data_IF_702726477196
#
_entry.id   IF_702726477196
#
_cell.length_a   1.000
_cell.length_b   1.000
_cell.length_c   1.000
_cell.angle_alpha   90.00
_cell.angle_beta   90.00
_cell.angle_gamma   90.00
#
_symmetry.space_group_name_H-M   'P 1'
#
loop_
_entity.id
_entity.type
_entity.pdbx_description
1 polymer ?
#
# COMPACT_ATOMS: atom_id res chain seq x y z
N UNK A 1 -37.43 -2.18 -34.24
CA UNK A 1 -36.09 -2.86 -33.85
C UNK A 1 -36.33 -2.06 -32.46
N UNK A 2 -35.69 -2.88 -31.31
CA UNK A 2 -35.93 -2.08 -29.82
C UNK A 2 -34.59 -1.12 -29.09
N UNK A 3 -34.94 -0.02 -28.85
CA UNK A 3 -34.53 1.18 -28.21
C UNK A 3 -34.02 1.12 -26.80
N UNK A 4 -33.10 0.30 -26.08
CA UNK A 4 -32.67 0.65 -24.83
C UNK A 4 -32.71 2.25 -24.51
N UNK A 5 -33.05 2.88 -23.73
CA UNK A 5 -32.91 4.52 -23.48
C UNK A 5 -32.56 4.66 -22.24
N UNK A 6 -31.49 5.27 -21.73
CA UNK A 6 -30.92 5.47 -20.45
C UNK A 6 -30.78 7.04 -20.11
N UNK A 7 -31.46 7.68 -19.15
CA UNK A 7 -30.87 9.00 -18.54
C UNK A 7 -29.95 9.05 -17.17
N UNK A 8 -28.87 9.56 -17.67
CA UNK A 8 -27.89 9.30 -16.37
C UNK A 8 -28.46 10.38 -15.11
N UNK A 9 -28.82 11.17 -15.49
CA UNK A 9 -29.29 12.10 -14.55
C UNK A 9 -30.44 11.64 -13.52
N UNK A 10 -31.31 11.11 -13.92
CA UNK A 10 -32.60 10.73 -13.00
C UNK A 10 -32.03 9.24 -12.89
N UNK A 11 -31.33 8.20 -13.36
CA UNK A 11 -30.99 7.15 -13.35
C UNK A 11 -32.08 6.37 -14.04
N UNK A 12 -33.14 6.59 -14.11
CA UNK A 12 -33.68 5.71 -14.97
C UNK A 12 -33.67 5.17 -16.17
N UNK A 13 -34.14 4.31 -16.90
CA UNK A 13 -34.13 3.09 -18.52
C UNK A 13 -35.30 2.87 -18.56
N UNK A 14 -35.58 2.71 -20.10
CA UNK A 14 -36.66 2.41 -20.67
C UNK A 14 -36.73 1.36 -21.91
N UNK A 15 -37.28 0.82 -22.25
CA UNK A 15 -37.18 0.18 -23.37
C UNK A 15 -37.99 0.52 -23.91
N UNK A 16 -38.09 1.31 -25.52
CA UNK A 16 -39.32 1.51 -26.16
C UNK A 16 -38.35 0.42 -27.55
N UNK A 17 -40.46 -0.44 -27.96
CA UNK A 17 -40.09 -1.07 -29.25
C UNK A 17 -40.36 0.06 -30.41
N UNK A 18 -40.24 -0.01 -31.74
CA UNK A 18 -40.01 0.56 -32.43
C UNK A 18 -40.65 -0.04 -33.73
N UNK A 19 -41.70 -0.59 -34.02
CA UNK A 19 -41.77 -1.30 -34.64
C UNK A 19 -41.67 -1.36 -36.42
N UNK A 20 -40.70 -1.88 -36.96
CA UNK A 20 -40.52 -2.22 -38.23
C UNK A 20 -40.49 -0.40 -38.89
N UNK A 21 -40.75 0.86 -38.19
CA UNK A 21 -41.28 2.25 -38.89
C UNK A 21 -39.12 2.24 -39.16
N UNK A 22 -38.80 1.80 -40.62
CA UNK A 22 -37.81 2.49 -40.87
C UNK A 22 -37.39 4.00 -41.01
N UNK A 23 -38.04 4.66 -41.43
CA UNK A 23 -38.03 5.83 -41.75
C UNK A 23 -37.07 6.65 -40.07
N UNK A 24 -38.10 6.00 -38.81
CA UNK A 24 -37.19 6.56 -37.57
C UNK A 24 -35.90 5.49 -37.57
N UNK A 25 -35.76 4.69 -38.01
CA UNK A 25 -34.50 3.71 -37.49
C UNK A 25 -33.31 4.46 -38.36
N UNK A 26 -33.63 4.62 -39.69
CA UNK A 26 -33.00 5.67 -40.79
C UNK A 26 -32.34 6.11 -40.45
N UNK A 27 -32.39 6.95 -39.49
CA UNK A 27 -31.23 8.36 -38.66
C UNK A 27 -30.10 7.67 -38.18
N UNK A 28 -30.02 6.37 -37.39
CA UNK A 28 -29.24 5.87 -36.84
C UNK A 28 -28.41 4.52 -37.30
N UNK A 29 -28.65 4.54 -39.00
CA UNK A 29 -27.81 3.41 -39.66
C UNK A 29 -26.62 4.43 -40.23
N UNK A 30 -25.50 3.45 -40.35
CA UNK A 30 -23.96 4.08 -40.42
C UNK A 30 -23.39 5.33 -39.39
N UNK A 31 -24.46 5.04 -38.34
CA UNK A 31 -23.65 6.25 -37.28
C UNK A 31 -22.19 4.90 -36.46
N UNK A 32 -22.08 5.69 -35.72
CA UNK A 32 -20.83 4.85 -35.24
C UNK A 32 -20.98 4.97 -33.41
N UNK A 33 -20.72 4.04 -32.65
CA UNK A 33 -20.74 4.16 -31.55
C UNK A 33 -20.35 4.96 -31.09
N UNK A 34 -20.50 5.79 -29.77
CA UNK A 34 -20.02 7.32 -29.55
C UNK A 34 -20.53 8.12 -30.06
N UNK A 35 -21.43 8.54 -30.94
CA UNK A 35 -21.92 9.56 -32.19
C UNK A 35 -22.46 10.27 -31.08
N UNK A 36 -23.09 11.23 -31.46
CA UNK A 36 -24.25 11.76 -30.63
C UNK A 36 -25.09 12.83 -31.63
N UNK A 37 -26.57 12.34 -31.58
CA UNK A 37 -27.63 12.62 -32.81
C UNK A 37 -28.36 13.60 -31.79
N UNK A 38 -29.35 14.06 -32.58
CA UNK A 38 -30.73 15.01 -32.66
C UNK A 38 -31.92 13.93 -32.74
N UNK A 39 -32.80 13.37 -31.09
CA UNK A 39 -33.81 12.58 -31.10
C UNK A 39 -34.88 12.96 -32.37
N UNK A 40 -35.02 14.27 -32.50
CA UNK A 40 -36.73 14.25 -33.27
C UNK A 40 -37.44 13.57 -34.01
N UNK A 41 -36.42 13.05 -34.81
CA UNK A 41 -37.12 12.25 -36.01
C UNK A 41 -37.74 10.93 -35.20
N UNK A 42 -38.00 10.75 -34.14
CA UNK A 42 -38.16 9.77 -33.42
C UNK A 42 -39.78 9.92 -33.03
N UNK A 43 -39.45 10.98 -32.97
CA UNK A 43 -41.10 11.59 -32.68
C UNK A 43 -41.51 12.86 -31.60
N UNK A 44 -42.65 13.40 -31.34
CA UNK A 44 -42.90 14.65 -31.09
C UNK A 44 -42.20 14.61 -29.45
N UNK A 45 -42.49 13.52 -28.44
CA UNK A 45 -41.67 13.34 -27.25
C UNK A 45 -40.23 13.70 -26.97
N UNK A 46 -40.10 13.41 -28.40
CA UNK A 46 -38.10 13.60 -28.36
C UNK A 46 -37.21 14.61 -28.71
N UNK A 47 -38.40 15.91 -29.03
CA UNK A 47 -37.86 16.79 -29.46
C UNK A 47 -36.91 17.42 -28.52
N UNK A 48 -36.04 17.93 -29.18
CA UNK A 48 -34.65 18.82 -28.25
C UNK A 48 -33.88 17.90 -27.50
N UNK A 49 -34.00 16.18 -27.51
CA UNK A 49 -33.17 15.31 -27.04
C UNK A 49 -31.79 15.34 -28.00
N UNK A 50 -30.68 15.16 -26.82
CA UNK A 50 -29.63 14.54 -28.05
C UNK A 50 -29.17 13.61 -27.44
N UNK A 51 -29.24 12.51 -27.99
CA UNK A 51 -28.68 11.01 -27.63
C UNK A 51 -27.53 10.51 -28.34
N UNK A 52 -27.03 9.78 -27.59
CA UNK A 52 -25.54 9.03 -27.86
C UNK A 52 -25.88 7.86 -27.98
N UNK A 53 -25.37 7.07 -29.00
CA UNK A 53 -25.44 5.63 -29.10
C UNK A 53 -23.86 5.12 -28.43
N UNK A 54 -24.66 4.34 -27.14
CA UNK A 54 -23.62 3.66 -26.49
C UNK A 54 -23.07 1.88 -26.71
N UNK A 55 -23.91 1.39 -28.00
CA UNK A 55 -24.03 0.28 -28.48
C UNK A 55 -25.19 -0.41 -28.56
N UNK A 56 -25.13 -1.72 -28.97
CA UNK A 56 -26.53 -2.55 -28.52
C UNK A 56 -25.82 -4.39 -28.96
N UNK A 57 -27.01 -4.64 -29.72
CA UNK A 57 -27.07 -6.24 -29.17
C UNK A 57 -26.95 -6.85 -31.25
N UNK A 58 -26.70 -7.74 -31.66
CA UNK A 58 -26.94 -8.12 -32.76
C UNK A 58 -27.94 -9.33 -32.82
N UNK A 59 -29.02 -9.25 -33.62
CA UNK A 59 -30.48 -10.19 -33.56
C UNK A 59 -29.69 -11.80 -33.42
N UNK A 60 -28.55 -12.26 -33.28
CA UNK A 60 -28.25 -13.54 -32.81
C UNK A 60 -26.95 -12.91 -31.39
N UNK A 61 -27.46 -11.96 -30.46
CA UNK A 61 -27.33 -11.60 -28.92
C UNK A 61 -25.95 -10.76 -28.93
N UNK A 62 -24.95 -11.21 -29.80
CA UNK A 62 -23.17 -10.62 -30.15
C UNK A 62 -23.74 -9.37 -30.11
N UNK A 63 -22.73 -8.61 -28.83
CA UNK A 63 -22.49 -7.22 -28.41
C UNK A 63 -21.53 -6.31 -29.26
N UNK A 64 -21.75 -5.51 -29.90
CA UNK A 64 -21.50 -4.19 -30.84
C UNK A 64 -19.84 -3.81 -29.61
N UNK A 65 -18.94 -3.35 -30.34
CA UNK A 65 -17.47 -2.85 -29.57
C UNK A 65 -17.21 -2.18 -30.46
N UNK A 66 -16.62 -1.09 -29.59
CA UNK A 66 -16.47 0.52 -30.09
C UNK A 66 -14.80 -0.01 -30.86
N UNK A 67 -13.99 0.85 -31.71
CA UNK A 67 -13.02 0.63 -32.36
C UNK A 67 -12.63 -0.43 -33.88
N UNK A 68 -14.15 -1.24 -33.28
CA UNK A 68 -14.37 -2.72 -34.79
C UNK A 68 -14.89 -1.69 -36.08
N UNK A 69 -14.49 -1.17 -36.49
CA UNK A 69 -15.07 -0.31 -37.77
C UNK A 69 -15.66 -0.56 -39.27
N UNK A 70 -16.75 -2.11 -38.45
CA UNK A 70 -17.36 -3.04 -39.42
C UNK A 70 -18.99 -2.69 -39.27
N UNK A 71 -19.95 -2.47 -40.16
CA UNK A 71 -21.39 -3.24 -39.68
C UNK A 71 -21.41 -4.54 -39.09
N UNK A 72 -20.71 -5.19 -39.71
CA UNK A 72 -20.32 -7.56 -39.72
C UNK A 72 -19.70 -7.60 -38.61
N UNK A 73 -19.87 -8.94 -37.66
CA UNK A 73 -19.31 -9.55 -37.08
C UNK A 73 -18.14 -9.93 -37.51
N UNK A 74 -16.82 -9.47 -36.05
CA UNK A 74 -14.94 -9.93 -36.63
C UNK A 74 -14.97 -11.29 -35.41
N UNK A 75 -14.08 -11.56 -35.96
CA UNK A 75 -13.53 -12.88 -34.96
C UNK A 75 -12.21 -12.34 -33.95
N UNK A 76 -12.25 -11.78 -32.66
CA UNK A 76 -11.38 -11.28 -32.61
C UNK A 76 -10.86 -11.20 -31.26
N UNK A 77 -9.57 -11.42 -30.88
CA UNK A 77 -8.31 -12.10 -29.66
C UNK A 77 -8.88 -11.38 -28.30
N UNK A 78 -9.49 -11.46 -27.51
CA UNK A 78 -9.86 -10.82 -26.16
C UNK A 78 -8.76 -11.04 -25.10
N UNK A 79 -8.36 -10.70 -24.37
CA UNK A 79 -7.57 -10.20 -23.48
C UNK A 79 -8.48 -9.81 -21.90
N UNK A 80 -8.20 -9.97 -20.79
CA UNK A 80 -8.48 -9.21 -19.31
C UNK A 80 -8.37 -7.39 -20.08
N UNK A 81 -9.75 -7.06 -19.67
CA UNK A 81 -10.21 -5.73 -19.64
C UNK A 81 -10.49 -5.25 -21.14
N UNK A 82 -10.59 -5.88 -22.11
CA UNK A 82 -11.77 -5.35 -23.16
C UNK A 82 -12.99 -5.51 -22.90
N UNK A 83 -13.59 -4.68 -23.25
CA UNK A 83 -15.33 -5.12 -23.84
C UNK A 83 -15.27 -6.42 -24.63
N UNK A 84 -16.72 -6.72 -24.56
CA UNK A 84 -17.09 -7.94 -24.91
C UNK A 84 -16.69 -9.58 -24.51
N UNK A 85 -15.99 -9.53 -23.37
CA UNK A 85 -14.95 -10.88 -22.53
C UNK A 85 -14.82 -10.58 -21.22
N UNK A 86 -15.14 -11.38 -20.25
CA UNK A 86 -14.30 -12.20 -19.32
C UNK A 86 -13.57 -12.88 -18.89
N UNK A 87 -12.51 -12.85 -18.54
CA UNK A 87 -11.85 -14.49 -18.20
C UNK A 87 -12.07 -15.49 -17.17
N UNK A 88 -11.85 -16.72 -17.42
CA UNK A 88 -12.36 -16.99 -15.98
C UNK A 88 -10.41 -17.77 -15.67
N UNK A 89 -9.51 -17.66 -16.19
CA UNK A 89 -8.21 -17.52 -15.19
C UNK A 89 -7.30 -16.86 -15.95
N UNK A 90 -6.46 -16.44 -14.91
CA UNK A 90 -5.11 -15.08 -15.22
C UNK A 90 -4.32 -15.89 -16.17
N UNK A 91 -4.22 -14.72 -17.14
CA UNK A 91 -3.67 -14.40 -18.58
C UNK A 91 -4.10 -14.84 -19.94
N UNK A 92 -5.48 -15.19 -19.27
CA UNK A 92 -6.54 -16.23 -20.56
C UNK A 92 -6.65 -15.30 -21.27
N UNK A 93 -6.41 -15.57 -22.72
CA UNK A 93 -7.02 -14.77 -24.08
C UNK A 93 -8.12 -15.87 -25.06
N UNK A 94 -8.68 -15.13 -24.89
CA UNK A 94 -10.07 -16.14 -26.38
C UNK A 94 -10.33 -15.14 -27.71
N UNK A 95 -10.47 -15.94 -28.47
CA UNK A 95 -10.73 -15.32 -30.01
C UNK A 95 -12.45 -15.60 -29.93
N UNK A 96 -13.34 -14.83 -29.42
CA UNK A 96 -14.52 -14.57 -29.83
C UNK A 96 -15.31 -13.59 -30.99
N UNK A 97 -16.35 -14.13 -31.38
CA UNK A 97 -16.86 -13.79 -32.07
C UNK A 97 -17.32 -12.07 -31.73
N UNK A 98 -17.50 -10.98 -32.15
CA UNK A 98 -18.39 -9.58 -31.73
C UNK A 98 -19.04 -8.84 -33.15
N UNK A 99 -19.55 -8.32 -32.66
CA UNK A 99 -20.57 -7.02 -33.16
C UNK A 99 -19.40 -5.72 -33.75
N UNK A 100 -19.26 -5.12 -34.75
CA UNK A 100 -19.06 -4.13 -35.28
C UNK A 100 -19.19 -2.82 -34.60
N UNK A 101 -18.84 -1.81 -34.27
CA UNK A 101 -19.22 -0.35 -34.18
C UNK A 101 -20.36 0.59 -34.88
N UNK A 102 -20.35 -0.06 -36.21
CA UNK A 102 -21.31 0.59 -37.38
C UNK A 102 -22.85 0.20 -37.12
N UNK A 103 -23.89 0.94 -36.99
CA UNK A 103 -25.50 0.58 -36.36
C UNK A 103 -25.92 0.51 -37.88
N UNK A 104 -26.70 -0.37 -37.81
CA UNK A 104 -27.40 -1.23 -38.82
C UNK A 104 -28.26 -1.91 -38.79
N UNK A 105 -29.39 -2.80 -39.81
CA UNK A 105 -30.86 -3.11 -39.73
C UNK A 105 -30.63 -4.67 -38.71
N UNK A 106 -29.46 -5.29 -38.71
CA UNK A 106 -29.00 -6.24 -38.20
C UNK A 106 -29.25 -6.24 -36.83
N UNK A 107 -29.17 -5.22 -35.96
CA UNK A 107 -29.31 -4.92 -34.78
C UNK A 107 -30.62 -5.63 -33.84
N UNK A 108 -30.58 -6.38 -32.82
CA UNK A 108 -31.76 -6.51 -31.99
C UNK A 108 -32.67 -5.39 -31.16
N UNK A 109 -31.06 -4.83 -30.81
CA UNK A 109 -31.61 -3.74 -29.45
C UNK A 109 -30.38 -2.69 -29.72
N UNK A 110 -30.81 -1.53 -30.18
CA UNK A 110 -30.12 -0.25 -29.55
C UNK A 110 -29.92 0.37 -28.25
N UNK A 111 -28.81 0.81 -27.89
CA UNK A 111 -28.37 1.26 -26.46
C UNK A 111 -28.14 2.92 -26.27
N UNK A 112 -28.89 3.48 -25.86
CA UNK A 112 -29.34 5.02 -26.42
C UNK A 112 -28.87 5.45 -24.81
N UNK A 113 -28.04 6.75 -24.78
CA UNK A 113 -27.97 7.40 -23.68
C UNK A 113 -28.50 9.13 -23.72
N UNK A 114 -29.50 9.59 -22.97
CA UNK A 114 -29.55 10.79 -23.06
C UNK A 114 -28.37 11.43 -22.39
N UNK A 115 -28.06 12.57 -23.54
CA UNK A 115 -26.60 13.49 -23.25
C UNK A 115 -27.48 14.93 -23.02
N UNK A 116 -28.33 15.47 -23.56
CA UNK A 116 -29.37 16.94 -22.81
C UNK A 116 -30.92 16.20 -23.02
N UNK A 117 -31.49 16.76 -22.53
CA UNK A 117 -33.34 16.58 -22.29
C UNK A 117 -33.45 17.77 -23.19
N UNK A 118 -34.77 17.30 -24.14
CA UNK A 118 -35.68 18.23 -24.62
C UNK A 118 -36.59 19.21 -24.03
N UNK A 119 -37.52 19.24 -24.66
CA UNK A 119 -38.60 20.30 -24.42
C UNK A 119 -40.20 19.50 -23.26
N UNK A 120 -40.20 18.26 -23.81
CA UNK A 120 -41.24 17.79 -23.03
C UNK A 120 -40.79 16.65 -22.07
N UNK A 121 -41.36 15.81 -21.23
CA UNK A 121 -40.76 14.90 -19.94
C UNK A 121 -41.03 13.62 -20.74
N UNK A 122 -40.89 12.60 -21.22
CA UNK A 122 -40.22 11.38 -21.67
C UNK A 122 -41.08 10.41 -20.03
N UNK A 123 -42.45 10.01 -20.38
CA UNK A 123 -43.16 8.85 -19.12
C UNK A 123 -41.97 7.84 -18.67
N UNK A 124 -41.68 7.83 -17.59
CA UNK A 124 -41.01 6.33 -17.34
C UNK A 124 -39.44 6.86 -17.15
N UNK A 125 -39.05 7.69 -18.11
CA UNK A 125 -37.41 8.02 -18.06
C UNK A 125 -36.77 9.59 -17.64
N UNK A 126 -37.93 10.26 -17.87
CA UNK A 126 -37.27 11.44 -17.44
C UNK A 126 -38.07 11.94 -16.31
N UNK A 127 -39.32 11.98 -15.90
CA UNK A 127 -40.05 11.81 -14.85
C UNK A 127 -39.86 11.00 -13.84
N UNK A 128 -39.64 10.10 -14.13
CA UNK A 128 -39.19 8.97 -12.90
C UNK A 128 -38.04 8.94 -12.01
N UNK A 129 -37.16 9.92 -11.28
CA UNK A 129 -36.28 9.77 -10.16
C UNK A 129 -36.18 8.67 -9.39
N UNK A 130 -34.70 7.81 -9.95
CA UNK A 130 -34.37 6.83 -8.95
C UNK A 130 -32.77 7.24 -8.17
N UNK A 131 -33.10 7.24 -7.28
CA UNK A 131 -31.78 7.80 -6.17
C UNK A 131 -31.08 7.01 -6.27
N UNK A 132 -29.21 7.30 -5.96
CA UNK A 132 -28.52 6.77 -6.02
C UNK A 132 -28.29 5.61 -4.64
N UNK A 133 -28.67 4.63 -4.79
CA UNK A 133 -28.97 3.43 -3.15
C UNK A 133 -27.87 3.45 -2.31
N UNK A 134 -26.47 3.78 -2.90
CA UNK A 134 -25.27 3.92 -2.07
C UNK A 134 -24.40 5.04 -1.45
N UNK A 135 -24.53 5.66 -0.71
CA UNK A 135 -23.41 6.54 -0.31
C UNK A 135 -22.07 6.77 -0.63
N UNK A 136 -21.06 7.38 -0.26
CA UNK A 136 -19.20 7.24 -0.29
C UNK A 136 -19.01 6.34 0.66
N UNK A 137 -18.11 5.69 0.64
CA UNK A 137 -17.23 4.83 1.76
C UNK A 137 -16.03 5.32 2.10
N UNK A 138 -15.24 6.19 1.65
CA UNK A 138 -14.48 7.07 1.79
C UNK A 138 -14.18 8.10 2.96
N UNK A 139 -13.45 8.59 3.33
CA UNK A 139 -13.66 9.49 3.97
C UNK A 139 -13.50 11.21 3.57
N UNK A 140 -12.52 10.88 2.15
CA UNK A 140 -12.33 11.80 1.91
C UNK A 140 -13.67 12.47 0.61
N UNK A 141 -13.80 11.31 0.01
CA UNK A 141 -15.44 11.22 -0.83
C UNK A 141 -16.83 11.68 0.24
N UNK A 142 -16.50 11.57 1.62
CA UNK A 142 -17.68 11.72 2.42
C UNK A 142 -17.61 13.70 2.45
N UNK A 143 -16.45 13.62 2.49
CA UNK A 143 -16.04 15.05 2.87
C UNK A 143 -16.76 16.29 1.72
N UNK A 144 -16.15 15.72 0.36
CA UNK A 144 -16.72 16.27 -1.20
C UNK A 144 -17.94 16.12 -1.25
N UNK A 145 -18.73 15.17 -0.27
CA UNK A 145 -20.00 14.77 -0.59
C UNK A 145 -20.42 16.38 0.28
N UNK A 146 -19.75 16.81 1.17
CA UNK A 146 -21.01 17.72 1.98
C UNK A 146 -19.97 18.98 2.50
N UNK A 147 -19.16 18.79 1.95
CA UNK A 147 -17.64 20.32 1.33
C UNK A 147 -17.25 20.19 2.95
N UNK A 148 -17.11 19.20 3.71
CA UNK A 148 -16.43 19.25 4.97
C UNK A 148 -14.92 19.47 4.67
N UNK A 149 -14.06 20.25 5.70
CA UNK A 149 -13.15 20.40 6.29
C UNK A 149 -11.69 19.55 6.37
N UNK A 150 -10.82 19.73 6.80
CA UNK A 150 -9.86 18.60 7.05
C UNK A 150 -10.36 18.04 8.74
N UNK A 151 -10.96 18.71 9.77
CA UNK A 151 -11.08 18.98 11.22
C UNK A 151 -12.09 17.67 11.52
N UNK A 152 -13.55 17.86 10.77
CA UNK A 152 -14.95 17.22 10.71
C UNK A 152 -14.63 16.08 10.75
N UNK A 153 -15.40 15.16 11.81
CA UNK A 153 -15.75 13.85 12.16
C UNK A 153 -16.50 13.44 10.92
N UNK A 154 -15.84 12.99 10.09
CA UNK A 154 -17.05 12.45 9.00
C UNK A 154 -17.79 10.75 9.37
N UNK A 155 -17.12 10.56 10.51
CA UNK A 155 -18.21 9.54 11.25
C UNK A 155 -20.21 10.22 11.12
N UNK A 156 -20.33 11.03 11.77
CA UNK A 156 -21.52 12.00 11.86
C UNK A 156 -22.07 11.93 10.58
N UNK A 157 -21.90 12.39 9.38
CA UNK A 157 -22.05 12.55 7.71
C UNK A 157 -22.20 11.26 7.07
N UNK A 158 -21.92 9.96 7.87
CA UNK A 158 -22.45 8.77 6.44
C UNK A 158 -23.65 8.92 6.41
N UNK A 159 -24.05 8.61 5.03
CA UNK A 159 -25.20 8.60 4.84
C UNK A 159 -25.90 6.88 5.48
N UNK A 160 -26.62 6.53 6.36
CA UNK A 160 -27.13 5.67 6.53
C UNK A 160 -28.53 4.82 6.12
N UNK A 161 -28.29 3.99 5.05
CA UNK A 161 -29.50 3.57 3.91
C UNK A 161 -30.49 2.73 5.39
N UNK A 162 -31.76 3.32 5.36
CA UNK A 162 -32.83 2.25 6.05
C UNK A 162 -33.11 0.85 5.35
N UNK A 163 -32.96 -0.16 5.63
CA UNK A 163 -33.21 -1.61 5.08
C UNK A 163 -34.81 -2.09 5.16
N UNK A 164 -35.44 -2.59 4.40
CA UNK A 164 -36.79 -2.66 4.20
C UNK A 164 -36.82 -3.26 5.87
N UNK A 165 -38.07 -3.04 5.81
CA UNK A 165 -39.09 -3.36 7.11
C UNK A 165 -39.41 -4.66 7.52
N UNK A 166 -38.95 -5.44 7.86
CA UNK A 166 -39.05 -6.98 8.53
C UNK A 166 -40.47 -6.79 9.35
N UNK A 167 -41.37 -8.07 9.02
CA UNK A 167 -42.65 -8.25 9.77
C UNK A 167 -41.86 -8.54 11.49
N UNK A 168 -42.53 -8.01 12.02
CA UNK A 168 -41.95 -7.79 13.64
C UNK A 168 -41.09 -7.26 13.92
N UNK A 169 -40.52 -6.43 13.04
CA UNK A 169 -38.84 -5.97 13.48
C UNK A 169 -39.12 -4.30 12.91
N UNK A 170 -38.72 -3.51 14.32
CA UNK A 170 -38.55 -2.51 14.07
C UNK A 170 -37.56 -1.74 13.00
N UNK A 171 -37.73 -0.92 12.54
CA UNK A 171 -37.04 -0.37 11.23
C UNK A 171 -34.93 -0.17 11.84
N UNK A 172 -34.43 -0.88 10.78
CA UNK A 172 -32.95 -0.91 10.72
C UNK A 172 -32.51 -0.08 9.74
N UNK A 173 -31.33 0.91 10.17
CA UNK A 173 -30.03 1.48 9.42
C UNK A 173 -29.12 0.81 9.31
N UNK A 174 -28.44 1.15 7.83
CA UNK A 174 -27.14 0.52 8.17
C UNK A 174 -26.48 1.26 7.45
N UNK A 175 -25.01 1.63 8.20
CA UNK A 175 -24.14 2.43 7.79
C UNK A 175 -22.52 1.58 7.02
N UNK A 176 -22.59 1.95 6.18
CA UNK A 176 -20.70 1.79 5.53
C UNK A 176 -19.61 2.16 6.99
N UNK A 177 -19.00 1.03 6.80
CA UNK A 177 -17.72 0.76 7.09
C UNK A 177 -17.42 1.71 6.23
N UNK A 178 -16.44 3.22 6.79
CA UNK A 178 -15.38 4.29 6.69
C UNK A 178 -13.89 3.66 6.08
N UNK A 179 -13.94 4.05 5.24
CA UNK A 179 -12.19 3.71 4.65
C UNK A 179 -11.40 4.79 4.89
N UNK A 180 -10.06 4.75 5.07
CA UNK A 180 -9.11 5.63 5.02
C UNK A 180 -8.83 6.81 5.91
N UNK A 181 -10.23 6.34 6.51
CA UNK A 181 -10.23 7.45 8.44
C UNK A 181 -8.89 7.28 8.85
N UNK A 182 -8.81 8.13 9.53
CA UNK A 182 -7.41 8.15 10.42
C UNK A 182 -8.36 7.59 12.01
N UNK A 183 -7.33 6.87 12.47
CA UNK A 183 -7.94 6.45 14.05
C UNK A 183 -6.61 5.96 15.14
N UNK A 184 -6.75 5.65 15.82
CA UNK A 184 -6.02 5.70 16.87
C UNK A 184 -5.25 4.48 16.73
N UNK A 185 -5.96 3.54 16.24
CA UNK A 185 -5.01 1.88 15.91
C UNK A 185 -3.84 2.29 14.80
N UNK A 186 -4.39 3.44 13.75
CA UNK A 186 -3.53 3.75 12.63
C UNK A 186 -2.38 4.58 12.98
N UNK A 187 -2.56 5.61 14.14
CA UNK A 187 -1.41 6.36 14.63
C UNK A 187 -0.35 5.31 15.49
N UNK A 188 -0.99 4.62 16.35
CA UNK A 188 -0.32 3.61 17.14
C UNK A 188 0.37 2.63 15.81
N UNK A 189 0.20 2.28 14.59
CA UNK A 189 1.05 0.96 14.43
C UNK A 189 1.73 2.64 13.32
N UNK A 190 1.92 3.68 13.40
CA UNK A 190 2.50 4.39 12.85
C UNK A 190 3.78 4.63 13.40
N UNK A 191 3.38 4.72 14.72
CA UNK A 191 4.27 4.81 15.91
C UNK A 191 4.81 3.82 16.34
N UNK A 192 4.56 2.50 16.34
CA UNK A 192 5.26 1.28 16.29
C UNK A 192 6.43 0.78 14.90
N UNK A 193 6.02 1.18 14.13
CA UNK A 193 6.79 1.02 12.76
C UNK A 193 8.04 1.91 12.70
N UNK A 194 8.17 3.21 13.42
CA UNK A 194 8.80 4.16 13.65
C UNK A 194 10.22 3.60 14.81
N UNK A 195 9.33 3.39 15.68
CA UNK A 195 9.62 2.25 17.11
C UNK A 195 10.74 0.81 16.96
N UNK A 196 10.26 0.06 15.68
CA UNK A 196 10.84 -0.85 15.37
C UNK A 196 12.22 -0.12 14.33
N UNK A 197 11.98 0.69 13.64
CA UNK A 197 13.43 0.97 12.80
C UNK A 197 14.43 1.69 13.70
N UNK A 198 13.81 2.11 15.07
CA UNK A 198 14.76 2.67 16.01
C UNK A 198 15.29 1.88 16.48
N UNK A 199 14.82 0.92 17.30
CA UNK A 199 15.36 -0.47 17.89
C UNK A 199 16.60 -1.08 16.70
N UNK A 200 16.34 -1.13 15.56
CA UNK A 200 16.73 -1.83 14.65
C UNK A 200 18.05 -1.13 13.91
N UNK A 201 18.43 0.02 15.05
CA UNK A 201 19.43 1.42 14.94
C UNK A 201 19.94 1.27 16.13
N UNK A 202 19.28 1.16 16.77
CA UNK A 202 20.24 1.00 18.18
C UNK A 202 20.45 -0.20 18.59
N UNK A 203 20.48 -1.61 18.64
CA UNK A 203 20.76 -2.95 18.38
C UNK A 203 22.28 -3.41 17.83
N UNK A 204 21.74 -1.97 16.07
CA UNK A 204 23.34 -2.19 15.72
C UNK A 204 24.23 -2.08 15.79
N UNK A 205 24.32 -0.36 16.74
CA UNK A 205 25.29 0.34 17.23
C UNK A 205 25.24 -0.22 18.24
N UNK A 206 24.93 -1.05 19.14
CA UNK A 206 25.19 -2.06 20.31
C UNK A 206 25.91 -3.22 19.73
N UNK A 207 25.45 -3.98 19.07
CA UNK A 207 26.13 -4.82 18.11
C UNK A 207 27.39 -4.35 18.00
N UNK A 208 27.41 -3.11 17.06
CA UNK A 208 29.00 -3.08 16.41
C UNK A 208 29.81 -2.26 17.89
N UNK A 209 29.39 -1.62 18.95
CA UNK A 209 30.11 -1.29 19.94
C UNK A 209 30.68 -2.49 20.87
N UNK A 210 29.66 -3.32 20.65
CA UNK A 210 30.64 -4.84 21.53
C UNK A 210 31.66 -5.54 20.57
N UNK A 211 31.47 -5.61 19.43
CA UNK A 211 32.48 -5.73 18.25
C UNK A 211 34.18 -5.50 18.10
N UNK A 212 33.59 -3.90 18.68
CA UNK A 212 35.05 -3.41 18.66
C UNK A 212 35.30 -3.70 20.51
N UNK A 213 34.75 -3.89 21.03
CA UNK A 213 35.26 -3.79 22.94
C UNK A 213 35.92 -5.51 22.35
N UNK A 214 35.24 -6.42 21.89
CA UNK A 214 36.14 -7.88 21.21
C UNK A 214 36.95 -7.87 20.78
N UNK A 215 36.95 -6.91 19.54
CA UNK A 215 38.39 -6.77 19.12
C UNK A 215 39.45 -5.67 19.62
N UNK A 216 39.53 -4.91 20.35
CA UNK A 216 39.94 -4.48 21.45
C UNK A 216 40.82 -5.19 22.44
N UNK A 217 40.04 -6.57 23.11
CA UNK A 217 40.33 -7.39 23.54
C UNK A 217 41.33 -8.57 23.00
N UNK A 218 40.87 -9.03 21.95
CA UNK A 218 41.71 -9.46 21.00
C UNK A 218 43.39 -9.07 21.03
N UNK A 219 43.13 -7.60 20.06
CA UNK A 219 44.00 -6.92 19.85
C UNK A 219 45.19 -6.80 21.70
N UNK A 220 44.80 -6.80 22.56
CA UNK A 220 45.18 -6.78 23.37
C UNK A 220 46.19 -8.13 23.62
N UNK A 221 45.35 -9.35 23.61
CA UNK A 221 45.57 -10.69 23.96
C UNK A 221 46.90 -10.56 23.31
N UNK A 222 46.89 -10.12 22.21
CA UNK A 222 47.84 -10.71 20.57
C UNK A 222 48.85 -9.53 20.98
N UNK A 223 48.70 -8.24 21.58
CA UNK A 223 50.62 -8.15 21.69
C UNK A 223 51.21 -8.44 23.14
N UNK A 224 50.15 -9.01 24.24
CA UNK A 224 50.89 -9.96 24.80
C UNK A 224 51.56 -10.97 25.01
N UNK A 225 50.79 -11.70 24.07
CA UNK A 225 51.41 -13.26 22.78
C UNK A 225 52.40 -12.41 22.21
N UNK A 226 52.59 -11.74 21.57
CA UNK A 226 53.95 -11.02 20.92
C UNK A 226 54.98 -10.38 21.50
N UNK A 227 54.46 -9.53 22.80
CA UNK A 227 55.63 -9.44 23.62
C UNK A 227 56.24 -10.54 24.40
N UNK A 228 55.29 -11.54 24.88
CA UNK A 228 55.64 -12.85 25.27
C UNK A 228 56.28 -14.03 24.34
N UNK A 229 56.64 -14.12 23.50
CA UNK A 229 57.38 -14.79 22.22
C UNK A 229 58.29 -13.52 22.25
N UNK A 230 58.82 -12.20 21.95
CA UNK A 230 59.71 -11.56 22.04
C UNK A 230 60.53 -11.57 23.08
N UNK A 231 59.85 -12.03 24.26
CA UNK A 231 60.85 -12.28 25.97
C UNK A 231 61.81 -13.39 25.88
N UNK A 232 60.76 -14.85 25.00
CA UNK A 232 61.37 -16.19 25.30
C UNK A 232 62.37 -15.89 23.74
N UNK A 233 62.60 -15.42 22.90
CA UNK A 233 63.08 -15.12 22.00
C UNK A 233 64.56 -14.19 22.68
N UNK A 234 64.58 -13.39 23.08
CA UNK A 234 65.19 -12.38 23.17
C UNK A 234 66.21 -13.49 24.71
N UNK A 235 65.86 -13.97 25.80
CA UNK A 235 65.90 -14.45 26.91
C UNK A 235 66.44 -15.96 26.47
N UNK A 236 66.30 -16.75 25.44
CA UNK A 236 67.00 -17.64 24.79
C UNK A 236 68.47 -17.40 23.77
N UNK A 237 68.22 -16.38 23.48
CA UNK A 237 69.18 -15.49 22.79
C UNK A 237 70.16 -15.20 23.43
N UNK A 238 69.77 -14.48 24.79
CA UNK A 238 71.01 -14.20 25.85
C UNK A 238 71.50 -15.69 26.70
N UNK A 239 70.85 -16.83 26.72
CA UNK A 239 71.34 -17.82 27.37
C UNK A 239 72.91 -18.18 26.19
N UNK A 240 72.10 -18.72 24.97
CA UNK A 240 73.42 -18.57 23.60
C UNK A 240 74.37 -17.54 24.09
N UNK A 241 74.15 -16.22 24.46
CA UNK A 241 75.36 -15.53 24.88
C UNK A 241 76.15 -15.53 26.27
N UNK A 242 75.81 -16.31 27.28
CA UNK A 242 76.38 -16.16 28.39
C UNK A 242 77.11 -18.02 28.06
N UNK A 243 76.61 -18.75 27.69
CA UNK A 243 77.23 -20.27 27.29
C UNK A 243 78.85 -19.90 26.41
N UNK A 244 78.68 -18.92 25.94
CA UNK A 244 79.85 -18.23 25.25
C UNK A 244 80.72 -17.73 25.53
N UNK A 245 80.24 -16.43 26.14
CA UNK A 245 80.77 -16.24 27.77
C UNK A 245 81.91 -16.67 28.89
N UNK A 246 81.11 -17.95 29.33
CA UNK A 246 81.62 -18.43 30.46
C UNK A 246 82.41 -19.46 30.03
N UNK A 247 82.71 -20.30 28.12
CA UNK A 247 83.64 -20.96 27.94
C UNK A 247 84.78 -19.37 27.61
N UNK A 248 84.70 -18.99 27.59
CA UNK A 248 85.92 -17.79 27.32
C UNK A 248 86.64 -17.49 28.55
N UNK A 249 85.94 -17.25 29.54
CA UNK A 249 85.99 -16.51 31.16
C UNK A 249 86.98 -18.09 31.85
N UNK A 250 86.65 -19.33 31.68
CA UNK A 250 86.55 -20.20 32.33
C UNK A 250 88.17 -20.47 32.02
N UNK A 251 88.23 -20.41 30.23
CA UNK A 251 89.95 -20.19 29.56
C UNK A 251 91.06 -19.44 30.27
N UNK A 252 90.32 -18.14 31.02
CA UNK A 252 91.16 -17.16 31.54
C UNK A 252 91.82 -17.85 32.81
N UNK A 253 90.25 -18.27 33.80
CA UNK A 253 90.64 -18.63 34.85
C UNK A 253 91.93 -19.55 35.00
N UNK A 254 92.18 -20.49 34.20
CA UNK A 254 93.06 -21.57 34.33
C UNK A 254 94.91 -21.22 34.05
N UNK A 255 94.73 -19.90 33.70
CA UNK A 255 96.03 -19.41 32.99
C UNK A 255 96.47 -18.54 34.48
N UNK A 256 95.08 -18.32 35.34
CA UNK A 256 95.53 -17.53 36.58
C UNK A 256 96.59 -18.00 37.82
N UNK A 257 95.52 -19.07 37.68
CA UNK A 257 95.96 -19.83 39.10
C UNK A 257 97.56 -20.78 39.03
N UNK A 258 98.20 -21.03 37.77
CA UNK A 258 99.54 -21.31 37.76
C UNK A 258 100.45 -20.39 38.39
N UNK A 259 100.36 -18.66 38.13
CA UNK A 259 101.14 -18.14 38.25
C UNK A 259 100.79 -17.56 40.11
N UNK A 260 99.85 -18.11 41.00
CA UNK A 260 99.31 -17.31 41.96
C UNK A 260 100.31 -18.44 43.44
N UNK A 261 100.73 -19.37 42.86
CA UNK A 261 101.47 -20.00 44.18
C UNK A 261 103.07 -19.93 44.58
N UNK A 262 103.73 -19.07 43.67
CA UNK A 262 105.05 -18.94 43.55
C UNK A 262 105.63 -17.51 44.50
N UNK A 263 104.87 -16.89 44.81
CA UNK A 263 105.64 -15.39 45.30
C UNK A 263 104.29 -14.64 46.57
N UNK A 264 104.56 -15.81 47.57
CA UNK A 264 104.08 -15.25 49.01
C UNK A 264 105.28 -15.60 49.67
N UNK A 265 106.80 -15.53 49.95
CA UNK A 265 107.81 -15.60 50.30
C UNK A 265 108.97 -15.03 49.89
N UNK A 266 108.82 -13.93 50.59
CA UNK A 266 109.96 -12.90 51.14
C UNK A 266 110.49 -12.06 50.07
N UNK A 267 110.81 -10.62 49.48
CA UNK A 267 111.14 -9.81 50.56
C UNK A 267 111.62 -8.84 49.79
N UNK A 268 111.33 -7.43 50.73
CA UNK A 268 111.98 -5.78 49.93
C UNK A 268 112.25 -5.50 48.81
N UNK A 269 111.38 -3.99 48.79
CA UNK A 269 112.14 -2.96 48.49
C UNK A 269 112.11 -2.17 47.36
N UNK A 270 111.26 -1.05 47.25
CA UNK A 270 112.05 0.05 46.19
C UNK A 270 111.33 -0.19 44.84
N UNK A 271 110.49 -0.01 43.69
CA UNK A 271 109.97 1.49 43.55
C UNK A 271 110.59 2.51 43.24
N UNK A 272 110.18 2.40 41.73
CA UNK A 272 110.17 3.85 40.97
C UNK A 272 109.27 3.92 39.34
N UNK A 273 108.73 5.34 39.41
CA UNK A 273 107.70 5.53 38.10
C UNK A 273 107.95 5.00 36.87
N UNK A 274 106.86 5.40 36.32
CA UNK A 274 106.38 6.42 35.09
C UNK A 274 105.93 5.95 33.99
N UNK A 275 104.63 7.00 33.74
CA UNK A 275 104.18 7.31 32.08
C UNK A 275 103.33 6.15 31.33
N UNK A 276 102.15 6.67 31.14
CA UNK A 276 101.87 6.13 29.69
C UNK A 276 101.90 6.74 28.16
N UNK A 277 101.75 6.66 27.20
CA UNK A 277 100.40 6.99 26.90
C UNK A 277 99.92 5.84 25.09
N UNK A 278 98.56 6.17 24.82
CA UNK A 278 98.29 6.05 23.58
C UNK A 278 97.63 4.53 23.12
N UNK A 279 96.15 4.68 22.53
CA UNK A 279 95.89 4.58 21.13
C UNK A 279 96.01 3.43 20.75
N UNK A 280 95.26 2.88 19.24
CA UNK A 280 94.11 3.78 18.53
C UNK A 280 93.61 2.94 17.69
N UNK A 281 92.81 3.52 17.10
CA UNK A 281 91.58 3.48 15.60
C UNK A 281 90.87 1.57 15.71
N UNK A 282 90.50 1.45 14.69
CA UNK A 282 88.84 1.77 14.30
C UNK A 282 88.41 1.12 13.07
N UNK A 283 87.56 1.14 12.50
CA UNK A 283 86.69 0.72 11.56
C UNK A 283 85.06 0.24 11.76
N UNK A 284 84.02 1.18 11.07
CA UNK A 284 83.36 1.98 10.09
C UNK A 284 83.05 0.55 9.05
N UNK A 285 82.36 1.30 7.57
CA UNK A 285 81.12 0.67 6.72
C UNK A 285 80.01 -0.27 7.35
N UNK A 286 79.07 -0.32 6.44
CA UNK A 286 78.51 0.35 5.39
C UNK A 286 77.54 0.47 5.38
N UNK A 287 75.96 2.04 4.92
CA UNK A 287 75.67 1.96 3.92
C UNK A 287 74.54 0.65 3.41
N UNK A 288 73.46 1.11 2.26
CA UNK A 288 72.60 1.98 1.85
C UNK A 288 71.25 2.23 1.38
N UNK A 289 70.67 3.16 0.59
CA UNK A 289 68.88 3.33 0.47
C UNK A 289 68.76 2.18 -0.73
N UNK A 290 67.44 2.07 -1.07
CA UNK A 290 66.11 3.13 -1.81
C UNK A 290 65.16 2.94 -1.32
N UNK A 291 64.15 3.82 -1.07
CA UNK A 291 63.45 4.68 -2.38
C UNK A 291 62.67 3.57 -3.60
N UNK A 292 61.36 3.99 -4.06
CA UNK A 292 60.71 5.50 -4.41
C UNK A 292 59.25 5.69 -4.29
N UNK A 293 58.80 6.34 -4.70
CA UNK A 293 56.98 7.67 -4.96
C UNK A 293 56.06 6.52 -5.73
N UNK A 294 55.13 6.96 -6.07
CA UNK A 294 53.74 8.23 -5.17
C UNK A 294 52.47 7.64 -5.92
N UNK A 295 51.29 8.59 -6.01
CA UNK A 295 51.56 9.78 -6.45
C UNK A 295 50.04 10.53 -7.31
N UNK A 296 50.09 11.40 -6.17
CA UNK A 296 48.82 12.27 -6.58
C UNK A 296 47.40 11.54 -6.80
N UNK A 297 45.90 12.67 -6.78
CA UNK A 297 45.62 13.91 -7.19
C UNK A 297 44.09 14.23 -6.55
N UNK A 298 43.95 15.52 -6.38
CA UNK A 298 43.13 16.32 -5.60
C UNK A 298 40.83 15.83 -5.66
N UNK A 299 40.11 16.25 -4.66
CA UNK A 299 40.26 17.78 -4.71
C UNK A 299 39.05 18.10 -3.89
N UNK A 300 38.08 19.71 -3.92
CA UNK A 300 37.95 20.40 -3.03
C UNK A 300 36.43 21.13 -3.41
N UNK A 301 35.39 21.34 -2.96
CA UNK A 301 34.40 22.25 -2.98
C UNK A 301 33.35 22.61 -1.33
N UNK A 302 33.24 23.29 -1.13
CA UNK A 302 32.25 24.08 0.06
C UNK A 302 31.71 25.39 -0.63
N UNK A 303 30.17 25.90 -0.67
CA UNK A 303 29.53 26.81 -0.92
C UNK A 303 28.32 27.17 0.01
N UNK A 304 28.17 28.24 1.03
CA UNK A 304 27.33 28.47 1.97
C UNK A 304 26.42 29.15 1.28
N UNK A 305 25.18 29.49 1.44
CA UNK A 305 23.94 30.80 1.41
C UNK A 305 23.15 30.70 1.93
N UNK A 306 22.53 31.73 2.48
CA UNK A 306 21.60 32.28 3.74
C UNK A 306 20.77 33.27 3.02
N UNK A 307 19.84 33.52 3.68
CA UNK A 307 18.36 35.11 3.81
C UNK A 307 17.47 34.65 2.71
N UNK A 308 16.82 35.29 2.96
CA UNK A 308 14.86 35.12 2.48
C UNK A 308 13.75 35.51 3.38
N UNK A 309 13.47 36.48 4.03
CA UNK A 309 11.57 36.78 4.88
C UNK A 309 11.49 38.14 3.98
N UNK A 310 10.12 37.83 3.51
CA UNK A 310 9.18 39.08 3.27
C UNK A 310 8.11 37.85 3.23
N UNK A 311 7.09 38.12 3.72
CA UNK A 311 5.83 39.12 4.15
C UNK A 311 4.89 39.98 3.84
N UNK A 312 3.59 40.21 4.42
CA UNK A 312 2.76 40.49 3.35
C UNK A 312 2.18 41.42 2.94
N UNK A 313 1.13 41.65 2.07
CA UNK A 313 -0.07 42.58 1.48
C UNK A 313 -1.21 42.00 0.94
N UNK A 314 -2.29 42.78 1.21
CA UNK A 314 -3.80 42.99 0.81
C UNK A 314 -3.83 43.87 0.13
N UNK A 315 -4.78 44.15 -0.60
CA UNK A 315 -5.77 45.31 -0.93
C UNK A 315 -7.30 44.43 -1.35
N UNK A 316 -8.33 43.95 -1.25
CA UNK A 316 -9.33 45.04 -1.07
C UNK A 316 -9.73 45.87 -2.12
N UNK A 317 -10.84 45.73 -2.75
CA UNK A 317 -12.39 46.06 -2.50
C UNK A 317 -13.14 46.25 -3.69
N UNK A 318 -14.21 45.71 -3.75
CA UNK A 318 -15.44 46.72 -4.92
C UNK A 318 -16.03 46.14 -4.07
N UNK A 319 -17.62 46.87 -4.26
CA UNK A 319 -19.25 46.12 -4.46
C UNK A 319 -19.93 47.28 -4.76
N UNK A 320 -21.20 46.68 -5.16
CA UNK A 320 -22.48 47.32 -5.63
C UNK A 320 -23.52 46.31 -5.18
N UNK A 321 -24.61 47.23 -4.54
CA UNK A 321 -25.74 46.86 -3.81
C UNK A 321 -27.14 47.24 -4.40
N UNK A 322 -28.35 46.86 -3.71
CA UNK A 322 -29.78 47.58 -4.18
C UNK A 322 -30.14 45.93 -3.37
N UNK A 323 -31.25 46.33 -2.27
CA UNK A 323 -32.00 47.18 -2.20
C UNK A 323 -33.33 46.73 -2.80
N UNK A 324 -34.86 46.57 -2.60
CA UNK A 324 -35.49 46.54 -1.25
C UNK A 324 -36.87 46.06 -0.98
N UNK A 325 -37.51 45.31 0.13
CA UNK A 325 -37.48 46.44 1.39
C UNK A 325 -38.94 45.60 2.38
N UNK A 326 -38.49 45.14 3.34
CA UNK A 326 -39.39 45.40 4.33
C UNK A 326 -40.35 43.82 4.32
N UNK A 327 -41.13 43.79 5.55
CA UNK A 327 -41.61 44.03 6.92
C UNK A 327 -42.34 43.38 7.68
N UNK A 328 -42.18 43.23 9.28
CA UNK A 328 -42.56 42.79 10.09
C UNK A 328 -43.34 41.90 10.41
N UNK A 329 -44.35 40.57 11.14
CA UNK A 329 -43.39 40.86 12.65
C UNK A 329 -44.16 39.36 13.77
N UNK A 330 -43.67 39.28 15.26
CA UNK A 330 -44.14 37.93 16.11
C UNK A 330 -45.00 37.02 15.95
N UNK A 331 -45.37 36.25 17.10
CA UNK A 331 -44.69 36.27 18.19
C UNK A 331 -44.90 34.87 18.65
N UNK A 332 -43.97 33.76 19.97
CA UNK A 332 -44.57 33.11 20.45
C UNK A 332 -45.88 32.84 21.50
N UNK A 333 -46.10 31.52 21.33
CA UNK A 333 -46.58 30.78 22.92
C UNK A 333 -46.93 29.61 22.30
N UNK A 334 -47.27 28.69 23.32
CA UNK A 334 -47.69 27.43 24.01
C UNK A 334 -48.85 27.21 24.80
N UNK A 335 -49.73 26.40 25.11
CA UNK A 335 -49.27 24.92 25.65
C UNK A 335 -50.10 23.77 25.41
N UNK A 336 -50.05 22.65 26.14
CA UNK A 336 -50.43 21.73 26.43
C UNK A 336 -52.34 21.75 26.38
N UNK A 337 -53.29 20.52 26.79
CA UNK A 337 -52.91 18.90 26.38
C UNK A 337 -54.34 18.27 26.94
N UNK A 338 -54.74 16.82 26.70
CA UNK A 338 -55.67 15.97 27.09
C UNK A 338 -56.86 16.38 26.35
N UNK A 339 -57.76 15.30 26.22
CA UNK A 339 -57.58 13.76 26.33
C UNK A 339 -59.33 13.19 25.50
N UNK A 340 -59.58 11.86 25.70
CA UNK A 340 -61.10 10.92 25.28
C UNK A 340 -61.52 11.27 24.01
N UNK A 341 -62.31 10.74 23.53
CA UNK A 341 -62.91 9.35 23.68
C UNK A 341 -64.06 9.17 22.20
N UNK A 342 -64.49 7.63 21.99
CA UNK A 342 -65.13 7.15 21.34
C UNK A 342 -66.15 6.61 21.24
N UNK A 343 -67.26 6.58 20.69
CA UNK A 343 -67.85 5.36 20.65
C UNK A 343 -68.05 4.58 19.38
N UNK A 344 -68.77 3.62 19.12
CA UNK A 344 -70.03 2.67 18.17
C UNK A 344 -71.06 3.01 17.73
N UNK A 345 -71.50 2.20 16.69
CA UNK A 345 -71.66 1.30 15.91
C UNK A 345 -72.11 0.77 14.81
N UNK A 346 -71.77 -0.58 14.32
CA UNK A 346 -72.93 -1.00 13.24
C UNK A 346 -72.74 -1.28 11.90
N UNK A 347 -72.52 -1.85 10.61
CA UNK A 347 -73.44 -3.31 10.99
C UNK A 347 -73.00 -4.01 9.71
N UNK A 348 -74.41 -4.17 8.79
CA UNK A 348 -74.74 -4.95 8.24
C UNK A 348 -74.23 -5.64 7.20
N UNK A 349 -74.38 -7.25 6.86
CA UNK A 349 -74.09 -8.07 5.73
C UNK A 349 -75.21 -9.23 5.44
N UNK A 350 -74.89 -10.03 4.98
CA UNK A 350 -73.58 -10.87 4.06
C UNK A 350 -74.03 -11.30 2.58
N UNK A 351 -73.79 -11.95 2.06
CA UNK A 351 -73.16 -13.20 1.77
C UNK A 351 -72.70 -13.43 0.51
N UNK A 352 -71.84 -14.68 0.11
CA UNK A 352 -71.87 -15.78 1.13
C UNK A 352 -71.05 -16.87 -0.07
N UNK A 353 -70.59 -17.78 0.90
CA UNK A 353 -69.80 -19.21 0.53
C UNK A 353 -69.27 -19.64 -0.43
N UNK A 354 -68.13 -20.78 -0.59
CA UNK A 354 -67.56 -21.88 0.60
C UNK A 354 -66.94 -23.00 -0.61
N UNK A 355 -65.57 -23.20 -0.10
CA UNK A 355 -65.19 -24.60 0.45
C UNK A 355 -63.45 -23.99 1.30
N UNK A 356 -63.36 -24.85 1.66
CA UNK A 356 -62.01 -25.57 3.18
C UNK A 356 -61.44 -26.72 2.89
N UNK A 357 -60.37 -27.19 2.56
CA UNK A 357 -60.10 -28.19 2.92
C UNK A 357 -57.97 -28.11 3.08
N UNK A 358 -57.37 -29.16 3.56
CA UNK A 358 -56.46 -29.02 5.14
C UNK A 358 -55.42 -28.27 4.78
N UNK A 359 -54.77 -28.23 6.40
CA UNK A 359 -53.67 -28.12 7.02
C UNK A 359 -52.79 -29.57 7.03
N UNK A 360 -51.59 -29.05 6.83
CA UNK A 360 -50.16 -30.57 7.36
C UNK A 360 -49.00 -29.56 7.66
N UNK A 361 -48.66 -29.70 9.04
CA UNK A 361 -47.56 -29.96 9.86
C UNK A 361 -47.85 -30.21 11.18
N UNK A 362 -46.80 -30.70 12.20
CA UNK A 362 -45.57 -31.26 12.25
C UNK A 362 -45.40 -32.95 12.52
N UNK A 363 -44.31 -33.08 12.09
CA UNK A 363 -43.93 -34.22 13.36
C UNK A 363 -42.08 -33.78 13.27
N UNK A 364 -41.65 -34.63 14.47
CA UNK A 364 -40.21 -34.42 14.80
C UNK A 364 -40.07 -35.70 15.78
N UNK A 365 -39.12 -36.67 15.20
CA UNK A 365 -38.53 -37.79 16.17
C UNK A 365 -37.04 -37.95 15.59
N UNK A 366 -36.12 -38.37 15.78
CA UNK A 366 -35.37 -38.64 17.23
C UNK A 366 -33.97 -38.70 17.35
N UNK A 367 -33.56 -39.11 18.87
CA UNK A 367 -32.09 -39.05 19.00
C UNK A 367 -31.55 -40.23 19.48
N UNK A 368 -30.86 -41.23 18.77
CA UNK A 368 -30.04 -42.47 18.80
C UNK A 368 -29.45 -42.78 17.76
N UNK A 369 -28.35 -42.86 17.37
CA UNK A 369 -27.53 -43.11 19.25
C UNK A 369 -25.58 -43.17 19.10
N UNK A 370 -24.85 -43.12 20.47
CA UNK A 370 -23.47 -43.47 20.11
C UNK A 370 -23.00 -44.74 20.51
N UNK A 371 -21.12 -44.85 20.59
CA UNK A 371 -20.64 -46.43 20.31
C UNK A 371 -20.18 -46.63 18.12
N UNK A 372 -19.26 -47.18 18.26
CA UNK A 372 -17.67 -46.88 19.37
C UNK A 372 -16.16 -46.85 18.52
N UNK A 373 -15.23 -47.07 19.24
CA UNK A 373 -13.99 -46.78 18.92
C UNK A 373 -13.26 -47.49 17.78
N UNK A 374 -11.85 -46.87 17.00
CA UNK A 374 -11.06 -47.79 16.58
C UNK A 374 -10.08 -46.71 15.88
N UNK A 375 -8.62 -46.79 16.48
CA UNK A 375 -7.46 -46.34 16.40
C UNK A 375 -7.20 -46.91 15.09
N UNK A 376 -6.77 -45.66 14.27
CA UNK A 376 -5.08 -46.63 13.50
C UNK A 376 -4.23 -45.69 13.20
N UNK A 377 -3.03 -46.40 13.15
CA UNK A 377 -1.39 -45.49 13.40
C UNK A 377 -1.04 -44.52 12.32
N UNK A 378 -0.13 -43.98 12.93
CA UNK A 378 1.21 -43.23 11.81
C UNK A 378 1.94 -45.13 11.73
N UNK A 379 2.42 -44.94 10.55
CA UNK A 379 3.08 -45.78 9.74
C UNK A 379 4.32 -44.87 9.05
N UNK A 380 5.16 -44.77 9.94
CA UNK A 380 6.39 -44.32 9.57
C UNK A 380 7.46 -44.96 8.11
N UNK A 381 7.65 -44.51 7.50
CA UNK A 381 8.57 -44.72 6.69
C UNK A 381 9.58 -43.98 6.37
N UNK A 382 10.78 -44.71 6.74
CA UNK A 382 12.29 -43.92 6.97
C UNK A 382 12.64 -44.64 4.92
N UNK A 383 13.55 -44.30 4.37
CA UNK A 383 13.95 -44.27 2.88
C UNK A 383 15.06 -45.97 3.09
N UNK A 384 15.05 -47.01 2.77
CA UNK A 384 16.30 -47.69 2.62
C UNK A 384 17.40 -47.05 1.46
N UNK A 385 18.98 -47.00 2.01
CA UNK A 385 19.51 -47.28 1.34
C UNK A 385 19.90 -48.71 0.74
N UNK A 386 19.76 -48.92 -0.64
CA UNK A 386 21.29 -49.12 -1.58
C UNK A 386 20.53 -49.68 -3.10
#
# INVERSE_FOLDING_TARGET
>A
MKLNVSFPATGAQKTFDIPSDDHKLRNFFEKRMGTELVADFLGDEWKGYVVKIAGGNDKQGFPMKQGVLTATRVRLLLKKGHSCYRPRRTGERKRKSVRGCIVDQNLSALALIIVRKGEKDIPGLTDTQVPRRLGPKRANNIRKLYNLTKEDDVRQFVVKRPLPVKEGKKLRHKAPKIQRLITPVVLQRKRHRLLIKKRRSESRREAEAEYVRILALRRRQERVRRRSRLSSMRDSKSSITSESKDKKEVAVAKKKEATAKKEVAKKETTAKKAAAPAKKEAGKKDASAKKDAGKKDAGKKEVKKTAGKKEEKKPAAAASASASSGKKAAASAKPEAKKAAAPKAEGKKPAGEKKEAPKRKPESASSKGEASAAKKEKKQQQPKKK
#
